data_IF_616650235519
#
_entry.id   IF_616650235519
#
_cell.length_a   1.000
_cell.length_b   1.000
_cell.length_c   1.000
_cell.angle_alpha   90.00
_cell.angle_beta   90.00
_cell.angle_gamma   90.00
#
_symmetry.space_group_name_H-M   'P 1'
#
loop_
_entity.id
_entity.type
_entity.pdbx_description
1 polymer ?
#
# COMPACT_ATOMS: atom_id res chain seq x y z
N UNK A 1 27.22 4.84 -4.12
CA UNK A 1 26.14 4.34 -3.05
C UNK A 1 25.76 3.66 -3.64
N UNK A 2 25.19 2.19 -3.59
CA UNK A 2 24.05 1.19 -4.49
C UNK A 2 23.24 1.54 -3.34
N UNK A 3 21.57 2.55 -4.42
CA UNK A 3 20.57 2.05 -3.45
C UNK A 3 20.32 0.50 -3.31
N UNK A 4 19.79 0.97 -1.74
CA UNK A 4 19.26 -0.80 -1.94
C UNK A 4 18.24 -0.80 -2.32
N UNK A 5 18.16 -1.97 -3.34
CA UNK A 5 16.41 -2.12 -3.89
C UNK A 5 15.41 -2.38 -2.47
N UNK A 6 14.43 -1.60 -2.76
CA UNK A 6 13.52 -1.68 -0.89
C UNK A 6 13.10 -3.22 -1.25
N UNK A 7 13.62 -4.16 0.37
CA UNK A 7 13.38 -4.92 0.24
C UNK A 7 11.65 -4.56 0.83
N UNK A 8 10.81 -5.06 0.33
CA UNK A 8 9.80 -4.82 0.94
C UNK A 8 9.09 -5.09 1.61
N UNK A 9 9.75 -5.33 2.78
CA UNK A 9 9.12 -5.92 3.99
C UNK A 9 8.23 -5.22 4.99
N UNK A 10 7.24 -4.99 5.12
CA UNK A 10 6.70 -4.80 6.42
C UNK A 10 6.93 -3.99 7.22
N UNK A 11 7.06 -2.75 7.08
CA UNK A 11 6.99 -1.49 8.34
C UNK A 11 5.66 -0.93 8.03
N UNK A 12 4.74 -1.38 9.04
CA UNK A 12 3.43 -0.89 10.03
C UNK A 12 4.22 0.09 10.64
N UNK A 13 4.52 1.18 10.57
CA UNK A 13 4.46 2.38 11.41
C UNK A 13 3.74 3.14 11.88
N UNK A 14 2.86 2.33 13.16
CA UNK A 14 2.20 2.55 13.80
C UNK A 14 2.58 3.23 15.48
N UNK A 15 2.58 4.42 15.45
CA UNK A 15 3.10 4.97 16.91
C UNK A 15 1.83 4.54 17.91
N UNK A 16 2.24 3.89 19.42
CA UNK A 16 1.32 4.02 20.33
C UNK A 16 1.88 5.09 21.55
N UNK A 17 1.10 5.67 22.17
CA UNK A 17 1.39 5.97 23.34
C UNK A 17 0.29 7.24 24.09
N UNK A 18 -0.02 7.14 25.09
CA UNK A 18 -0.93 7.72 26.44
C UNK A 18 -1.02 9.12 26.80
N UNK A 19 -1.86 9.68 27.94
CA UNK A 19 -2.29 10.54 27.96
C UNK A 19 -1.92 12.07 28.88
N UNK A 20 -2.49 12.91 28.71
CA UNK A 20 -2.87 14.24 29.83
C UNK A 20 -3.07 15.16 29.43
N UNK A 21 -3.99 16.20 30.33
CA UNK A 21 -4.34 17.37 29.92
C UNK A 21 -3.46 18.74 30.39
N UNK A 22 -3.47 20.25 30.34
CA UNK A 22 -5.20 20.50 30.30
C UNK A 22 -4.94 22.12 29.92
N UNK A 23 -6.18 22.56 29.73
CA UNK A 23 -6.40 24.24 29.18
C UNK A 23 -5.98 25.98 30.06
N UNK A 24 -5.76 26.88 28.40
CA UNK A 24 -7.34 27.72 28.37
C UNK A 24 -6.96 29.25 27.44
N UNK A 25 -7.66 29.67 27.50
CA UNK A 25 -7.98 31.09 26.97
C UNK A 25 -6.88 32.27 27.14
N UNK A 26 -6.96 33.13 26.14
CA UNK A 26 -7.84 33.90 25.04
C UNK A 26 -8.26 35.47 25.57
N UNK A 27 -7.79 36.74 24.79
CA UNK A 27 -8.44 37.04 23.35
C UNK A 27 -8.18 38.43 23.28
N UNK A 28 -8.14 38.99 22.17
CA UNK A 28 -8.45 39.92 20.95
C UNK A 28 -7.68 40.74 20.20
N UNK A 29 -8.17 40.74 18.61
CA UNK A 29 -7.45 41.51 17.78
C UNK A 29 -8.30 41.46 16.62
N UNK A 30 -9.75 40.97 16.54
CA UNK A 30 -10.55 40.72 15.51
C UNK A 30 -10.75 41.64 14.30
N UNK A 31 -10.38 42.77 13.62
CA UNK A 31 -10.65 43.76 12.39
C UNK A 31 -9.50 43.80 10.93
N UNK A 32 -8.44 43.61 12.00
CA UNK A 32 -6.69 43.54 10.74
C UNK A 32 -6.72 41.97 10.64
N UNK A 33 -6.75 41.60 11.95
CA UNK A 33 -6.46 40.23 11.68
C UNK A 33 -7.63 39.27 10.49
N UNK A 34 -8.89 39.60 10.10
CA UNK A 34 -9.68 39.07 9.24
C UNK A 34 -8.93 38.95 7.73
N UNK A 35 -8.40 39.76 7.31
CA UNK A 35 -7.43 40.16 5.74
C UNK A 35 -6.12 39.35 6.47
N UNK A 36 -5.72 39.30 7.03
CA UNK A 36 -3.86 38.32 7.00
C UNK A 36 -4.42 37.14 7.45
N UNK A 37 -5.55 36.92 8.39
CA UNK A 37 -6.28 35.15 8.30
C UNK A 37 -6.66 34.26 6.80
N UNK A 38 -7.06 35.37 6.09
CA UNK A 38 -7.81 35.05 5.08
C UNK A 38 -6.56 34.31 3.87
N UNK A 39 -5.42 34.59 3.77
CA UNK A 39 -4.31 34.42 3.31
C UNK A 39 -3.52 32.77 3.72
N UNK A 40 -4.50 32.15 4.65
CA UNK A 40 -3.85 30.38 5.46
C UNK A 40 -4.98 29.85 4.81
N UNK A 41 -6.07 30.56 3.53
CA UNK A 41 -7.27 29.14 4.37
C UNK A 41 -7.65 28.60 2.24
N UNK A 42 -7.46 27.26 2.28
CA UNK A 42 -6.80 26.66 0.75
C UNK A 42 -5.97 25.55 1.63
N UNK A 43 -5.70 24.34 0.12
CA UNK A 43 -4.96 23.33 0.70
C UNK A 43 -3.52 23.85 -0.25
N UNK A 44 -3.02 22.91 1.06
CA UNK A 44 -1.33 23.43 0.73
C UNK A 44 -0.20 22.32 1.09
N UNK A 45 0.62 21.72 0.45
CA UNK A 45 1.37 20.91 0.38
C UNK A 45 2.78 21.13 0.83
N UNK A 46 3.20 20.10 1.68
CA UNK A 46 4.93 20.30 2.08
C UNK A 46 5.51 19.30 2.60
N UNK A 47 6.88 18.94 2.86
CA UNK A 47 7.48 18.04 3.17
C UNK A 47 7.94 18.19 4.45
N UNK A 48 7.69 16.51 5.37
CA UNK A 48 7.86 16.84 6.72
C UNK A 48 9.73 16.04 6.38
N UNK A 49 10.77 17.24 6.89
CA UNK A 49 12.36 16.90 6.21
C UNK A 49 12.53 15.80 7.70
N UNK A 50 12.68 14.77 7.26
CA UNK A 50 13.50 13.99 8.32
C UNK A 50 14.77 13.13 7.59
N UNK A 51 15.82 13.11 8.16
CA UNK A 51 16.93 12.70 7.18
C UNK A 51 16.81 11.40 6.52
N UNK A 52 17.08 11.69 5.18
CA UNK A 52 17.19 10.73 4.34
C UNK A 52 15.54 9.95 3.79
N UNK A 53 14.55 10.57 4.60
CA UNK A 53 13.12 10.55 4.25
C UNK A 53 11.73 11.23 4.75
N UNK A 54 12.18 12.31 3.53
CA UNK A 54 11.19 13.22 4.01
C UNK A 54 9.66 12.89 3.58
N UNK A 55 8.73 13.62 4.30
CA UNK A 55 7.44 13.10 4.07
C UNK A 55 6.45 13.77 3.60
N UNK A 56 6.00 13.32 2.46
CA UNK A 56 5.25 14.42 2.08
C UNK A 56 3.71 14.44 2.91
N UNK A 57 2.94 15.87 3.20
CA UNK A 57 1.88 15.87 4.15
C UNK A 57 1.06 17.30 3.24
N UNK A 58 -0.02 17.23 3.74
CA UNK A 58 -0.51 18.46 3.24
C UNK A 58 -1.62 18.27 4.07
N UNK A 59 -2.05 20.00 4.20
CA UNK A 59 -2.65 20.65 5.13
C UNK A 59 -3.89 21.54 4.15
N UNK A 60 -5.41 21.10 4.57
CA UNK A 60 -6.36 22.12 4.06
C UNK A 60 -6.94 23.15 5.87
N UNK A 61 -6.80 24.50 5.28
CA UNK A 61 -6.85 25.64 6.11
C UNK A 61 -8.47 25.91 5.90
N UNK A 62 -9.35 26.14 6.90
CA UNK A 62 -10.58 27.24 6.97
C UNK A 62 -10.50 27.37 8.07
N UNK A 63 -11.55 28.74 8.38
CA UNK A 63 -11.97 29.77 8.93
C UNK A 63 -11.70 29.21 10.50
N UNK A 64 -12.27 28.20 11.14
CA UNK A 64 -12.20 27.45 12.02
C UNK A 64 -12.12 26.09 12.66
N UNK A 65 -11.61 25.55 11.43
CA UNK A 65 -11.51 23.84 10.77
C UNK A 65 -10.03 23.68 10.15
N UNK A 66 -10.10 22.35 9.54
CA UNK A 66 -9.24 21.86 8.42
C UNK A 66 -9.02 20.32 8.87
N UNK A 67 -8.29 19.64 7.55
CA UNK A 67 -7.37 18.72 7.87
C UNK A 67 -6.26 18.54 7.44
N UNK A 68 -5.62 17.39 8.01
CA UNK A 68 -4.32 16.94 7.61
C UNK A 68 -4.33 15.53 6.98
N UNK A 69 -3.48 15.44 5.63
CA UNK A 69 -3.24 14.42 5.31
C UNK A 69 -2.05 13.82 5.08
N UNK A 70 -1.52 12.88 5.09
CA UNK A 70 -0.24 12.48 4.78
C UNK A 70 -0.29 11.24 3.44
N UNK A 71 -0.71 11.77 2.54
CA UNK A 71 -0.78 10.99 1.77
C UNK A 71 -0.05 9.54 0.83
N UNK A 72 1.03 9.44 1.00
CA UNK A 72 2.15 8.10 1.47
C UNK A 72 1.22 7.33 2.22
N UNK A 73 1.01 7.79 3.30
CA UNK A 73 0.40 7.04 4.75
C UNK A 73 -1.13 6.89 4.81
N UNK A 74 -1.71 6.93 3.64
CA UNK A 74 -3.12 7.22 2.99
C UNK A 74 -3.78 7.34 4.75
N UNK A 75 -3.34 8.31 4.96
CA UNK A 75 -3.99 9.28 6.34
C UNK A 75 -4.60 10.39 5.52
N UNK A 76 -6.06 10.17 4.64
CA UNK A 76 -6.60 11.46 4.13
C UNK A 76 -7.67 12.00 4.82
N UNK A 77 -7.17 13.51 4.55
CA UNK A 77 -8.54 14.10 5.46
C UNK A 77 -8.81 14.02 7.03
N UNK A 78 -7.70 13.61 7.45
CA UNK A 78 -8.05 13.44 9.00
C UNK A 78 -7.85 15.20 9.66
N UNK A 79 -9.18 15.25 10.54
CA UNK A 79 -9.53 16.60 10.76
C UNK A 79 -8.40 17.23 12.15
N UNK A 80 -8.28 18.32 12.30
CA UNK A 80 -7.57 19.36 12.92
C UNK A 80 -8.33 18.80 14.15
N UNK A 81 -7.59 19.01 15.72
CA UNK A 81 -7.81 19.18 17.31
C UNK A 81 -8.32 20.54 16.98
N UNK A 82 -7.66 21.27 16.59
CA UNK A 82 -7.94 22.56 16.98
C UNK A 82 -7.13 23.60 15.75
N UNK A 83 -7.68 24.58 15.22
CA UNK A 83 -6.50 25.29 14.27
C UNK A 83 -6.36 26.82 15.24
N UNK A 84 -5.57 28.10 14.90
CA UNK A 84 -5.83 29.07 15.60
C UNK A 84 -4.59 29.44 14.66
N UNK A 85 -4.83 31.32 14.35
CA UNK A 85 -4.78 32.14 13.69
C UNK A 85 -4.31 33.33 14.48
N UNK A 86 -3.38 33.73 14.32
CA UNK A 86 -2.62 35.15 15.14
C UNK A 86 -1.64 36.23 14.12
N UNK A 87 -1.98 37.08 13.30
CA UNK A 87 -1.44 37.80 12.21
C UNK A 87 -1.35 37.08 10.87
N UNK A 88 0.20 36.96 11.49
CA UNK A 88 0.87 36.12 10.13
C UNK A 88 1.19 34.22 10.43
N UNK A 89 0.56 34.08 11.66
CA UNK A 89 1.14 33.06 12.05
C UNK A 89 -0.10 31.87 12.12
N UNK A 90 0.20 30.79 11.96
CA UNK A 90 -0.81 29.63 12.60
C UNK A 90 -0.41 28.38 13.19
N UNK A 91 -1.01 28.31 14.05
CA UNK A 91 -1.10 27.16 15.30
C UNK A 91 -1.82 26.22 15.01
N UNK A 92 -1.98 24.75 14.60
CA UNK A 92 -2.03 23.59 14.29
C UNK A 92 -2.06 22.53 15.46
N UNK A 93 -3.12 21.76 15.67
CA UNK A 93 -2.87 20.43 16.83
C UNK A 93 -3.92 19.75 15.90
N UNK A 94 -3.13 18.61 16.08
CA UNK A 94 -3.76 17.22 15.94
C UNK A 94 -3.85 16.06 16.69
N UNK A 95 -4.84 15.52 16.81
CA UNK A 95 -4.88 14.34 17.93
C UNK A 95 -5.22 13.19 16.83
N UNK A 96 -4.04 12.53 16.84
CA UNK A 96 -3.91 11.17 15.99
C UNK A 96 -3.82 10.21 16.74
N UNK A 97 -5.00 9.25 16.89
CA UNK A 97 -4.76 8.08 17.75
C UNK A 97 -4.32 8.34 19.29
N UNK A 98 -4.38 9.67 20.02
CA UNK A 98 -3.98 9.95 21.24
C UNK A 98 -2.94 10.86 21.12
N UNK A 99 -2.39 11.15 19.79
CA UNK A 99 -1.27 11.61 19.89
C UNK A 99 -0.91 13.34 19.64
N UNK A 100 -0.90 13.84 20.10
CA UNK A 100 -0.49 15.51 20.08
C UNK A 100 0.94 15.79 19.18
N UNK A 101 0.06 15.76 17.79
CA UNK A 101 0.72 16.43 16.52
C UNK A 101 0.84 18.27 16.25
N UNK A 102 1.71 19.03 16.91
CA UNK A 102 1.95 20.08 16.59
C UNK A 102 2.66 20.78 14.68
N UNK A 103 2.05 21.69 14.52
CA UNK A 103 2.56 22.39 13.27
C UNK A 103 1.83 23.65 13.49
N UNK A 104 3.22 24.62 13.49
CA UNK A 104 3.43 25.64 13.92
C UNK A 104 4.15 26.99 12.30
N UNK A 105 3.02 27.52 11.99
CA UNK A 105 3.95 27.94 10.66
C UNK A 105 3.66 29.61 10.82
N UNK A 106 4.41 30.20 9.55
CA UNK A 106 4.08 31.66 9.68
C UNK A 106 4.14 31.85 7.86
N UNK A 107 3.49 32.62 7.52
CA UNK A 107 3.20 33.35 6.56
C UNK A 107 4.12 34.15 5.24
N UNK A 108 4.78 33.68 5.17
CA UNK A 108 6.14 34.66 4.09
C UNK A 108 6.51 34.50 2.57
N UNK A 109 6.06 35.02 1.93
CA UNK A 109 6.50 34.88 0.19
C UNK A 109 5.35 33.83 0.00
N UNK A 110 4.25 33.99 -0.14
CA UNK A 110 2.95 32.96 -0.56
C UNK A 110 3.36 31.53 -0.21
N UNK A 111 4.10 31.20 0.91
CA UNK A 111 4.23 29.93 1.94
C UNK A 111 4.04 30.11 3.28
N UNK A 112 3.92 29.14 3.62
CA UNK A 112 3.83 28.47 5.02
C UNK A 112 5.43 27.89 6.01
N UNK A 113 6.19 28.74 6.25
CA UNK A 113 7.50 28.58 6.71
C UNK A 113 7.35 27.88 8.66
N UNK A 114 7.49 26.51 8.70
CA UNK A 114 7.09 26.06 10.05
C UNK A 114 8.11 24.87 10.04
N UNK A 115 7.60 24.43 11.31
CA UNK A 115 7.89 23.41 12.49
C UNK A 115 6.56 22.44 12.27
N UNK A 116 6.93 21.22 12.16
CA UNK A 116 5.93 19.87 12.57
C UNK A 116 6.85 19.77 13.98
N UNK A 117 5.58 19.36 15.02
CA UNK A 117 6.74 18.65 16.03
C UNK A 117 5.62 17.35 16.34
N UNK A 118 6.16 16.27 16.83
CA UNK A 118 5.28 15.26 17.06
C UNK A 118 6.62 14.27 18.02
N UNK A 119 6.13 13.79 19.24
CA UNK A 119 6.62 13.03 20.15
C UNK A 119 8.15 13.72 20.57
N UNK A 120 7.71 15.19 20.92
CA UNK A 120 9.06 15.93 21.40
C UNK A 120 10.66 15.61 20.20
N UNK A 121 9.90 15.53 19.09
CA UNK A 121 10.81 15.61 17.71
C UNK A 121 10.12 16.99 17.09
N UNK A 122 11.07 17.60 16.33
CA UNK A 122 10.77 18.81 15.24
C UNK A 122 11.82 18.76 14.60
N UNK A 123 10.57 19.14 13.56
CA UNK A 123 11.32 18.72 12.06
C UNK A 123 10.77 20.19 11.14
N UNK A 124 11.78 20.72 10.37
CA UNK A 124 11.25 21.89 9.44
C UNK A 124 9.91 21.20 8.54
N UNK A 125 9.30 22.06 8.26
CA UNK A 125 8.56 22.00 6.96
C UNK A 125 7.86 23.39 6.35
N UNK A 126 7.90 23.12 4.86
CA UNK A 126 7.37 24.77 3.91
C UNK A 126 6.33 24.17 3.20
N UNK A 127 5.34 25.00 3.33
CA UNK A 127 3.80 24.31 2.33
C UNK A 127 4.01 25.55 1.74
N UNK A 128 3.33 25.45 0.17
CA UNK A 128 3.18 26.12 -1.26
C UNK A 128 1.69 25.64 -1.06
N UNK A 129 0.77 26.49 -1.60
CA UNK A 129 -0.33 26.39 -1.84
C UNK A 129 -0.19 25.33 -2.99
N UNK A 130 -1.84 24.33 -2.41
CA UNK A 130 -1.81 23.13 -3.55
C UNK A 130 -3.04 23.28 -3.51
N UNK A 131 -3.05 23.59 -5.25
CA UNK A 131 -4.15 23.50 -5.89
C UNK A 131 -4.59 22.11 -6.31
N UNK A 132 -5.66 21.56 -5.91
CA UNK A 132 -6.36 20.13 -6.48
C UNK A 132 -7.70 20.41 -6.95
N UNK A 133 -7.07 20.92 -8.25
CA UNK A 133 -8.04 21.27 -9.33
C UNK A 133 -8.06 19.67 -10.19
N UNK A 134 -6.96 19.46 -10.28
CA UNK A 134 -6.62 17.91 -10.16
C UNK A 134 -7.58 16.86 -9.51
N UNK A 135 -8.22 16.69 -8.62
CA UNK A 135 -8.87 15.37 -7.77
C UNK A 135 -8.96 14.73 -9.27
N UNK A 136 -8.17 13.73 -9.13
CA UNK A 136 -8.29 12.45 -9.75
C UNK A 136 -9.98 12.14 -9.76
N UNK A 137 -10.98 11.71 -11.38
CA UNK A 137 -12.10 11.33 -11.24
C UNK A 137 -12.21 10.34 -10.49
N UNK A 138 -12.62 10.02 -9.34
CA UNK A 138 -13.01 9.02 -8.94
C UNK A 138 -14.35 7.84 -9.83
N UNK A 139 -13.88 7.64 -10.38
CA UNK A 139 -14.67 6.58 -11.51
C UNK A 139 -14.62 5.23 -10.64
N UNK A 140 -14.93 5.03 -9.49
CA UNK A 140 -15.43 3.72 -8.46
C UNK A 140 -16.25 4.13 -7.91
N UNK A 141 -17.59 2.96 -7.38
CA UNK A 141 -18.03 3.15 -6.29
C UNK A 141 -17.43 2.35 -4.48
N UNK A 142 -17.46 3.01 -3.77
CA UNK A 142 -17.01 2.52 -2.54
C UNK A 142 -17.85 1.65 -2.01
N UNK A 143 -17.88 0.48 -1.20
CA UNK A 143 -18.57 -0.60 -0.90
C UNK A 143 -17.81 -0.84 0.50
N UNK A 144 -18.70 -1.26 1.64
CA UNK A 144 -18.13 -1.63 2.68
C UNK A 144 -18.40 -3.36 2.43
N UNK A 145 -17.50 -3.72 2.99
CA UNK A 145 -17.33 -5.66 3.25
C UNK A 145 -17.22 -6.03 4.43
N UNK A 146 -18.21 -6.57 5.10
CA UNK A 146 -17.85 -6.71 6.73
C UNK A 146 -16.97 -7.98 6.68
N UNK A 147 -16.01 -7.69 7.39
CA UNK A 147 -14.82 -8.42 7.08
C UNK A 147 -14.73 -8.96 9.63
N UNK A 148 -13.60 -9.59 10.07
CA UNK A 148 -13.14 -9.84 11.04
C UNK A 148 -12.90 -8.26 11.95
N UNK A 149 -13.07 -7.85 12.96
CA UNK A 149 -12.96 -6.54 13.80
C UNK A 149 -13.39 -5.44 13.20
N UNK A 150 -14.40 -5.30 11.55
CA UNK A 150 -14.92 -4.39 11.12
C UNK A 150 -15.94 -3.98 9.58
N UNK A 151 -15.29 -3.16 8.88
CA UNK A 151 -15.71 -3.40 7.77
C UNK A 151 -14.81 -2.72 7.02
N UNK A 152 -14.51 -3.30 6.21
CA UNK A 152 -12.84 -3.49 4.71
C UNK A 152 -13.85 -2.42 3.55
N UNK A 153 -13.24 -0.91 3.95
CA UNK A 153 -13.41 -0.59 2.61
C UNK A 153 -13.07 -0.68 1.16
N UNK A 154 -13.33 -1.00 0.15
CA UNK A 154 -13.06 -1.38 -1.10
C UNK A 154 -13.65 -0.55 -2.35
N UNK A 155 -12.44 -0.53 -3.43
CA UNK A 155 -13.30 0.37 -4.61
C UNK A 155 -14.08 -0.22 -5.90
N UNK A 156 -14.71 -0.39 -5.84
CA UNK A 156 -15.71 -1.41 -7.00
C UNK A 156 -15.49 -0.51 -8.50
N UNK A 157 -14.43 -0.76 -9.20
CA UNK A 157 -14.65 -0.34 -10.56
C UNK A 157 -15.46 -1.26 -11.69
N UNK A 158 -17.02 -0.91 -12.12
CA UNK A 158 -18.08 -1.05 -12.64
C UNK A 158 -17.56 -1.23 -14.13
N UNK A 159 -17.89 -2.58 -14.95
CA UNK A 159 -17.90 -2.44 -16.12
C UNK A 159 -18.60 -1.20 -17.17
N UNK A 160 -18.06 -1.05 -17.91
CA UNK A 160 -18.40 0.31 -18.52
C UNK A 160 -20.03 -0.08 -19.18
N UNK A 161 -20.00 -1.73 -19.51
CA UNK A 161 -21.28 -1.62 -20.00
C UNK A 161 -22.75 -1.75 -18.94
N UNK A 162 -22.10 -1.19 -17.67
CA UNK A 162 -23.27 -1.40 -16.93
C UNK A 162 -24.10 -2.69 -16.52
N UNK A 163 -24.05 -3.50 -17.58
CA UNK A 163 -24.48 -4.79 -17.19
C UNK A 163 -23.99 -5.88 -16.25
N UNK A 164 -24.56 -6.98 -15.99
CA UNK A 164 -23.84 -8.17 -15.39
C UNK A 164 -22.70 -8.30 -15.96
N UNK A 165 -21.56 -8.80 -15.27
CA UNK A 165 -19.99 -8.63 -16.08
C UNK A 165 -19.67 -9.60 -14.99
N UNK A 166 -18.16 -10.67 -15.71
CA UNK A 166 -17.14 -10.83 -14.83
C UNK A 166 -16.31 -9.86 -13.75
N UNK A 167 -16.44 -10.17 -12.57
CA UNK A 167 -15.87 -9.45 -11.50
C UNK A 167 -14.11 -10.02 -11.38
N UNK A 168 -13.24 -9.06 -11.52
CA UNK A 168 -11.56 -9.62 -10.67
C UNK A 168 -11.43 -8.88 -9.62
N UNK A 169 -11.13 -9.40 -8.37
CA UNK A 169 -10.73 -8.67 -7.33
C UNK A 169 -9.10 -8.88 -7.46
N UNK A 170 -8.27 -7.33 -7.40
CA UNK A 170 -7.03 -7.40 -7.21
C UNK A 170 -6.52 -7.29 -5.99
N UNK A 171 -5.47 -7.90 -6.33
CA UNK A 171 -5.20 -8.48 -4.45
C UNK A 171 -2.98 -7.98 -4.69
N UNK A 172 -3.28 -6.58 -3.98
CA UNK A 172 -1.93 -6.03 -4.05
C UNK A 172 -0.37 -6.74 -3.28
N UNK A 173 0.59 -6.57 -4.02
CA UNK A 173 1.90 -7.04 -2.92
C UNK A 173 2.49 -7.06 -2.14
N UNK A 174 3.29 -6.70 -1.40
CA UNK A 174 3.30 -6.78 -0.22
C UNK A 174 3.58 -5.58 0.61
N UNK A 175 3.82 -5.19 1.43
CA UNK A 175 4.10 -3.89 2.24
C UNK A 175 2.90 -2.98 2.22
N UNK A 176 2.87 -1.74 2.42
CA UNK A 176 1.57 -0.56 2.48
C UNK A 176 1.73 -0.46 1.24
N UNK A 177 1.08 -0.98 0.20
CA UNK A 177 0.78 -0.91 -1.04
C UNK A 177 -0.69 -0.45 -0.78
N UNK A 178 -1.26 0.53 -1.68
CA UNK A 178 -2.52 1.09 -1.87
C UNK A 178 -2.91 0.04 -3.12
N UNK A 179 -4.93 0.73 -2.72
CA UNK A 179 -5.47 -0.13 -4.25
C UNK A 179 -4.87 0.51 -5.09
N UNK A 180 -4.31 1.35 -5.48
CA UNK A 180 -3.86 1.81 -6.93
C UNK A 180 -2.61 1.37 -6.99
N UNK A 181 -1.79 0.47 -6.51
CA UNK A 181 -0.70 -0.16 -6.68
C UNK A 181 0.88 1.22 -5.84
N UNK A 182 0.63 2.10 -5.30
CA UNK A 182 1.54 2.96 -4.79
C UNK A 182 1.57 2.51 -3.66
N UNK A 183 3.01 2.90 -3.16
CA UNK A 183 3.61 2.87 -1.95
C UNK A 183 4.34 3.78 -1.00
N UNK A 184 4.30 3.88 0.27
CA UNK A 184 5.36 4.83 0.87
C UNK A 184 6.57 4.49 0.92
N UNK A 185 6.90 3.31 -0.03
CA UNK A 185 8.47 2.84 0.06
C UNK A 185 9.23 3.05 -1.33
N UNK A 186 8.86 4.18 -2.04
CA UNK A 186 9.25 4.68 -3.17
C UNK A 186 8.40 3.63 -4.49
N UNK A 187 7.34 3.46 -4.43
CA UNK A 187 6.55 3.25 -5.45
C UNK A 187 5.08 3.85 -5.89
N UNK A 188 5.30 4.66 -6.75
CA UNK A 188 4.41 5.08 -8.07
C UNK A 188 3.89 4.99 -8.87
N UNK A 189 3.02 4.19 -9.06
CA UNK A 189 3.24 3.41 -10.13
C UNK A 189 1.50 3.58 -10.90
N UNK A 190 0.50 3.42 -9.97
CA UNK A 190 -0.78 3.66 -10.72
C UNK A 190 -1.62 2.11 -11.42
N UNK A 191 -0.43 1.06 -11.40
CA UNK A 191 -0.59 0.11 -12.00
C UNK A 191 -2.14 -0.94 -11.83
N UNK A 192 -2.33 -0.73 -10.65
CA UNK A 192 -4.04 -1.74 -10.10
C UNK A 192 -4.91 -0.91 -10.39
N UNK A 193 -4.74 0.52 -10.50
CA UNK A 193 -5.87 1.46 -11.33
C UNK A 193 -5.79 1.27 -12.95
N UNK A 194 -4.71 1.34 -13.46
CA UNK A 194 -4.52 1.40 -14.83
C UNK A 194 -5.32 0.03 -15.36
N UNK A 195 -4.82 -0.87 -14.06
CA UNK A 195 -5.27 -2.61 -14.51
C UNK A 195 -7.33 -2.44 -14.36
N UNK A 196 -7.82 -2.08 -13.60
CA UNK A 196 -9.23 -1.50 -13.39
C UNK A 196 -9.71 -0.92 -14.67
N UNK A 197 -9.07 0.07 -14.35
CA UNK A 197 -9.88 1.32 -15.90
C UNK A 197 -9.88 0.23 -16.97
N UNK A 198 -8.55 -0.45 -17.51
CA UNK A 198 -8.76 -1.28 -18.58
C UNK A 198 -9.48 -2.07 -18.44
N UNK A 199 -9.42 -3.31 -17.55
CA UNK A 199 -10.50 -4.22 -17.60
C UNK A 199 -11.65 -3.88 -17.66
N UNK A 200 -12.15 -2.70 -16.66
CA UNK A 200 -13.45 -1.98 -17.11
C UNK A 200 -14.19 -1.80 -18.60
N UNK A 201 -13.26 -0.92 -19.85
CA UNK A 201 -13.37 -0.84 -20.89
C UNK A 201 -13.47 -2.49 -21.56
N UNK A 202 -12.91 -3.50 -21.04
CA UNK A 202 -12.81 -4.84 -21.50
C UNK A 202 -14.33 -5.44 -20.79
N UNK A 203 -15.29 -4.36 -20.47
CA UNK A 203 -16.88 -5.04 -19.20
C UNK A 203 -16.40 -6.03 -18.50
N UNK A 204 -15.25 -5.94 -17.65
CA UNK A 204 -14.84 -6.74 -16.89
C UNK A 204 -15.10 -5.83 -15.16
N UNK A 205 -15.82 -5.63 -14.16
CA UNK A 205 -15.92 -5.45 -13.26
C UNK A 205 -14.49 -5.75 -12.46
N UNK A 206 -14.23 -4.24 -11.44
CA UNK A 206 -12.75 -5.18 -10.51
C UNK A 206 -13.28 -4.68 -9.24
N UNK A 207 -12.64 -5.17 -8.09
CA UNK A 207 -12.27 -4.53 -6.91
C UNK A 207 -10.52 -4.71 -6.40
N UNK A 208 -10.80 -2.98 -6.24
CA UNK A 208 -9.33 -3.10 -5.42
C UNK A 208 -9.41 -2.54 -3.84
N UNK A 209 -8.43 -2.35 -2.99
CA UNK A 209 -8.76 -2.25 -1.62
C UNK A 209 -7.36 -1.66 -1.17
N UNK A 210 -7.43 -1.22 -0.18
CA UNK A 210 -6.29 -0.89 0.64
C UNK A 210 -6.18 -2.02 1.67
N UNK A 211 -5.30 -3.38 1.94
CA UNK A 211 -5.32 -3.95 2.67
C UNK A 211 -5.40 -3.41 4.45
N UNK A 212 -6.36 -4.31 5.31
CA UNK A 212 -6.30 -4.14 6.55
C UNK A 212 -5.20 -3.54 6.85
N UNK A 213 -5.46 -2.16 8.00
CA UNK A 213 -3.63 -1.89 8.47
C UNK A 213 -3.24 -0.60 7.46
N UNK A 214 -3.81 -0.71 6.27
CA UNK A 214 -3.32 0.27 4.70
C UNK A 214 -4.26 1.40 4.72
N UNK A 215 -3.89 2.59 4.48
CA UNK A 215 -4.96 4.12 4.00
C UNK A 215 -5.92 3.62 4.46
N UNK A 216 -7.36 3.60 4.16
CA UNK A 216 -8.68 3.76 4.02
C UNK A 216 -9.02 2.68 5.46
N UNK A 217 -8.42 1.69 5.25
CA UNK A 217 -8.31 0.49 6.13
C UNK A 217 -7.17 0.82 7.25
N UNK A 218 -6.75 1.28 7.67
CA UNK A 218 -5.80 1.79 8.65
C UNK A 218 -6.09 1.23 9.85
N UNK A 219 -7.72 1.93 10.19
CA UNK A 219 -8.37 1.80 11.39
C UNK A 219 -8.78 -0.16 11.88
N UNK A 220 -8.78 -0.60 10.76
CA UNK A 220 -9.01 -1.93 11.10
C UNK A 220 -7.36 -2.92 12.06
N UNK A 221 -6.69 -2.44 11.71
CA UNK A 221 -5.61 -2.82 12.51
C UNK A 221 -5.24 -1.90 14.31
N UNK A 222 -5.67 -2.47 15.24
CA UNK A 222 -5.60 -2.00 16.84
C UNK A 222 -4.13 -1.79 17.18
N UNK A 223 -3.29 -3.14 16.75
CA UNK A 223 -2.26 -3.55 17.59
C UNK A 223 -1.81 -4.31 16.07
N UNK A 224 -0.66 -3.24 16.16
CA UNK A 224 0.44 -3.86 14.67
C UNK A 224 0.92 -5.05 14.78
N UNK A 225 1.07 -5.16 16.34
CA UNK A 225 1.63 -7.17 16.37
C UNK A 225 0.82 -8.37 16.70
N UNK A 226 -0.39 -7.83 16.71
CA UNK A 226 -1.46 -8.52 16.10
C UNK A 226 -1.61 -9.31 14.89
N UNK A 227 -1.69 -8.38 13.41
CA UNK A 227 -1.43 -8.48 12.41
C UNK A 227 -0.51 -10.20 12.23
N UNK A 228 -0.99 -10.95 11.21
CA UNK A 228 -1.09 -12.45 10.63
C UNK A 228 -1.12 -12.19 9.41
N UNK A 229 -0.57 -12.91 8.47
CA UNK A 229 -0.43 -13.09 6.78
C UNK A 229 -2.07 -13.99 6.90
N UNK A 230 -2.46 -15.13 7.76
CA UNK A 230 -4.23 -15.31 7.64
C UNK A 230 -4.59 -14.66 7.89
N UNK A 231 -4.57 -13.44 8.07
CA UNK A 231 -5.90 -12.66 8.33
C UNK A 231 -6.07 -11.49 6.63
N UNK A 232 -5.40 -11.14 6.26
CA UNK A 232 -5.10 -10.62 4.94
C UNK A 232 -6.12 -11.62 3.87
N UNK A 233 -5.18 -13.16 3.96
CA UNK A 233 -5.92 -14.08 3.13
C UNK A 233 -7.53 -13.96 3.91
N UNK A 234 -7.69 -14.40 4.74
CA UNK A 234 -9.33 -13.91 5.19
C UNK A 234 -10.37 -13.14 4.92
N UNK A 235 -9.39 -11.47 4.84
CA UNK A 235 -10.20 -10.38 3.97
C UNK A 235 -10.18 -10.39 2.70
N UNK A 236 -9.47 -11.06 1.78
CA UNK A 236 -9.92 -11.99 0.30
C UNK A 236 -11.13 -12.55 0.28
N UNK A 237 -11.37 -13.53 0.87
CA UNK A 237 -12.14 -14.50 1.36
C UNK A 237 -13.16 -13.54 1.70
N UNK A 238 -13.13 -13.08 2.59
CA UNK A 238 -14.34 -11.88 3.01
C UNK A 238 -15.31 -11.13 1.94
N UNK A 239 -14.34 -10.51 0.97
CA UNK A 239 -14.33 -10.12 -0.07
C UNK A 239 -15.50 -10.65 -1.44
N UNK A 240 -14.52 -12.29 -1.66
CA UNK A 240 -15.18 -13.14 -2.58
C UNK A 240 -16.87 -13.38 -1.94
N UNK A 241 -16.64 -13.94 -0.94
CA UNK A 241 -17.85 -14.42 0.09
C UNK A 241 -19.24 -13.31 -0.21
N UNK A 242 -18.82 -12.03 -0.01
CA UNK A 242 -20.14 -11.02 -0.53
C UNK A 242 -20.07 -10.53 -1.92
N UNK A 243 -18.91 -10.82 -2.81
CA UNK A 243 -19.23 -10.71 -4.13
C UNK A 243 -20.23 -11.83 -4.80
N UNK A 244 -19.46 -13.30 -4.08
CA UNK A 244 -20.40 -14.38 -4.80
C UNK A 244 -21.76 -14.08 -4.22
N UNK A 245 -22.42 -13.33 -3.32
CA UNK A 245 -23.75 -13.08 -3.02
C UNK A 245 -24.67 -11.82 -4.04
N UNK A 246 -23.67 -11.27 -4.87
CA UNK A 246 -24.80 -10.37 -5.45
C UNK A 246 -25.15 -10.77 -6.35
N UNK A 247 -26.20 -10.46 -7.40
CA UNK A 247 -26.54 -10.65 -9.09
C UNK A 247 -26.03 -9.85 -9.92
N UNK A 248 -25.01 -9.42 -9.52
CA UNK A 248 -24.52 -7.96 -10.27
C UNK A 248 -23.74 -8.93 -11.18
N UNK A 249 -23.09 -9.71 -10.63
CA UNK A 249 -21.57 -10.60 -11.22
C UNK A 249 -21.56 -12.11 -11.50
N UNK A 250 -21.14 -11.95 -13.38
CA UNK A 250 -21.60 -13.55 -13.73
C UNK A 250 -20.44 -14.73 -14.02
N UNK A 251 -19.53 -14.40 -12.83
CA UNK A 251 -18.47 -14.96 -12.78
C UNK A 251 -17.00 -14.45 -11.61
N UNK A 252 -16.91 -14.87 -10.78
CA UNK A 252 -15.90 -14.29 -9.68
C UNK A 252 -14.11 -15.02 -9.85
N UNK A 253 -13.14 -13.80 -10.27
CA UNK A 253 -11.89 -13.89 -10.52
C UNK A 253 -11.05 -13.16 -9.04
N UNK A 254 -9.99 -13.79 -9.31
CA UNK A 254 -8.76 -13.09 -8.17
C UNK A 254 -7.49 -12.73 -8.89
N UNK A 255 -7.28 -11.78 -8.68
CA UNK A 255 -6.09 -11.49 -9.80
C UNK A 255 -4.78 -10.78 -8.69
N UNK A 256 -3.79 -12.13 -8.28
CA UNK A 256 -2.99 -11.63 -6.77
C UNK A 256 -1.46 -10.98 -7.46
N UNK A 257 -0.73 -10.00 -7.35
CA UNK A 257 -0.11 -9.90 -7.69
C UNK A 257 1.07 -9.78 -6.28
N UNK A 258 2.22 -10.34 -6.58
CA UNK A 258 3.89 -10.25 -5.58
C UNK A 258 3.33 -11.20 -4.29
N UNK A 259 2.77 -11.15 -3.18
CA UNK A 259 2.74 -10.93 -1.76
C UNK A 259 1.05 -11.92 -2.34
N UNK A 260 0.10 -10.97 -2.61
CA UNK A 260 -0.86 -10.77 -3.05
C UNK A 260 -1.33 -11.85 -3.86
N UNK A 261 -0.28 -12.94 -5.03
CA UNK A 261 -0.39 -13.59 -5.60
C UNK A 261 -0.40 -15.25 -4.63
N UNK A 262 0.26 -15.27 -3.57
CA UNK A 262 0.08 -16.37 -2.54
C UNK A 262 -1.22 -16.35 -1.64
N UNK A 263 -1.86 -14.87 -1.12
CA UNK A 263 -2.42 -14.47 -0.31
C UNK A 263 -3.89 -15.05 -1.02
N UNK A 264 -4.23 -15.26 -2.34
CA UNK A 264 -4.63 -15.04 -3.47
C UNK A 264 -5.52 -16.98 -3.42
N UNK A 265 -4.23 -17.71 -3.62
CA UNK A 265 -4.14 -18.63 -3.29
C UNK A 265 -4.53 -19.36 -2.18
N UNK A 266 -4.29 -19.04 -0.92
CA UNK A 266 -5.37 -19.25 -0.03
C UNK A 266 -6.43 -19.27 0.19
N UNK A 267 -7.09 -17.84 -0.42
CA UNK A 267 -8.02 -17.21 -0.18
C UNK A 267 -9.45 -18.33 -1.30
N UNK A 268 -8.73 -18.82 -2.65
CA UNK A 268 -9.56 -19.83 -3.48
C UNK A 268 -9.44 -21.17 -2.64
N UNK A 269 -8.87 -21.52 -1.30
CA UNK A 269 -9.18 -22.72 -0.78
C UNK A 269 -10.27 -22.50 0.18
N UNK A 270 -10.86 -21.49 0.46
CA UNK A 270 -11.64 -20.91 1.80
C UNK A 270 -13.04 -20.52 0.88
N UNK A 271 -13.02 -19.79 -0.28
CA UNK A 271 -14.30 -19.51 -0.88
C UNK A 271 -14.52 -19.85 -2.39
N UNK A 272 -15.34 -20.33 -3.31
CA UNK A 272 -15.67 -20.39 -4.45
C UNK A 272 -15.05 -19.02 -5.56
N UNK A 273 -14.08 -19.35 -6.73
CA UNK A 273 -13.88 -18.74 -7.29
C UNK A 273 -14.03 -19.20 -9.07
N UNK A 274 -14.37 -18.64 -9.88
CA UNK A 274 -14.11 -19.33 -11.05
C UNK A 274 -12.55 -19.35 -11.86
N UNK A 275 -11.57 -17.97 -11.49
CA UNK A 275 -10.23 -18.91 -11.58
C UNK A 275 -9.48 -17.55 -10.86
N UNK A 276 -8.23 -18.17 -10.62
CA UNK A 276 -6.88 -17.79 -10.41
C UNK A 276 -5.86 -16.79 -11.33
N UNK A 277 -5.42 -16.27 -11.16
CA UNK A 277 -4.53 -15.29 -11.87
C UNK A 277 -3.54 -14.59 -11.35
N UNK A 278 -1.92 -15.32 -11.22
CA UNK A 278 -0.93 -15.11 -10.03
C UNK A 278 0.52 -13.91 -11.01
N UNK A 279 0.17 -13.04 -11.02
CA UNK A 279 1.04 -11.98 -11.74
C UNK A 279 2.14 -11.79 -10.58
N UNK A 280 3.52 -12.44 -11.47
CA UNK A 280 4.31 -11.51 -10.38
C UNK A 280 4.66 -12.58 -9.64
N UNK A 281 4.18 -13.25 -9.17
CA UNK A 281 4.04 -14.34 -7.59
C UNK A 281 5.29 -15.36 -7.85
N UNK A 282 5.51 -15.86 -6.46
CA UNK A 282 6.78 -17.15 -6.01
C UNK A 282 5.85 -18.23 -5.92
N UNK A 283 6.35 -19.52 -6.35
CA UNK A 283 6.33 -20.47 -5.71
C UNK A 283 6.83 -21.19 -5.02
N UNK A 284 8.28 -20.28 -4.60
CA UNK A 284 8.84 -20.78 -3.26
C UNK A 284 9.02 -20.02 -2.28
N UNK A 285 9.18 -20.57 -0.69
CA UNK A 285 9.39 -20.04 0.38
C UNK A 285 9.41 -18.66 0.57
N UNK A 286 9.29 -18.30 1.07
CA UNK A 286 8.94 -16.79 1.35
C UNK A 286 11.00 -16.71 2.48
N UNK A 287 10.99 -17.75 2.65
CA UNK A 287 12.69 -17.56 3.74
C UNK A 287 13.93 -17.59 2.69
N UNK A 288 13.70 -18.59 1.35
CA UNK A 288 14.29 -19.25 0.63
C UNK A 288 14.27 -17.50 -0.35
N UNK A 289 13.12 -16.93 -0.59
CA UNK A 289 13.10 -15.93 -1.76
C UNK A 289 14.12 -14.43 -0.89
N UNK A 290 13.88 -14.31 0.27
CA UNK A 290 14.29 -12.97 0.91
C UNK A 290 15.95 -13.78 1.28
N UNK A 291 16.39 -14.76 1.09
CA UNK A 291 17.85 -14.84 1.18
C UNK A 291 18.27 -14.90 0.18
N UNK A 292 17.59 -15.09 -0.92
CA UNK A 292 18.13 -14.70 -2.60
C UNK A 292 18.47 -13.09 -2.39
N UNK A 293 17.45 -12.39 -2.21
CA UNK A 293 17.31 -11.14 -2.67
C UNK A 293 18.87 -10.36 -1.46
N UNK A 294 18.50 -10.70 -0.31
CA UNK A 294 19.44 -9.93 0.79
C UNK A 294 20.97 -10.50 0.28
N UNK A 295 21.19 -11.43 -0.04
CA UNK A 295 22.29 -11.70 -0.77
C UNK A 295 22.63 -10.99 -2.09
N UNK A 296 21.93 -10.66 -2.91
CA UNK A 296 22.01 -9.83 -3.66
C UNK A 296 22.65 -8.12 -3.45
N UNK A 297 22.66 -7.71 -1.93
CA UNK A 297 22.52 -6.35 -1.61
C UNK A 297 23.36 -6.00 -0.90
N UNK A 298 23.47 -7.60 0.39
CA UNK A 298 24.19 -7.01 1.78
C UNK A 298 25.54 -7.83 1.75
N UNK A 299 25.99 -7.68 3.19
CA UNK A 299 27.44 -8.43 2.44
C UNK A 299 27.04 -9.58 3.28
N UNK A 300 28.03 -10.37 3.38
CA UNK A 300 27.99 -12.30 3.62
C UNK A 300 27.74 -12.38 4.88
N UNK A 301 28.20 -11.75 5.91
CA UNK A 301 28.05 -11.32 7.49
C UNK A 301 26.61 -11.30 7.76
N UNK A 302 26.24 -10.04 7.11
CA UNK A 302 24.55 -9.73 7.25
C UNK A 302 23.76 -10.73 6.58
N UNK A 303 24.17 -11.22 5.37
CA UNK A 303 23.33 -12.25 5.25
C UNK A 303 22.96 -13.29 6.06
N UNK A 304 24.70 -14.05 6.99
CA UNK A 304 25.01 -15.62 7.14
C UNK A 304 23.83 -14.94 8.96
N UNK A 305 23.67 -13.47 9.31
CA UNK A 305 23.16 -13.53 10.39
C UNK A 305 21.27 -13.55 10.30
N UNK A 306 20.70 -12.98 8.89
CA UNK A 306 19.63 -12.70 8.26
C UNK A 306 19.31 -14.57 7.76
N UNK A 307 19.49 -15.23 7.41
CA UNK A 307 19.63 -17.03 7.49
C UNK A 307 18.93 -17.38 9.19
N UNK A 308 20.32 -16.99 10.32
CA UNK A 308 19.83 -17.10 11.65
C UNK A 308 18.69 -16.64 12.13
N UNK A 309 18.10 -15.33 11.84
CA UNK A 309 16.91 -14.48 12.03
C UNK A 309 15.89 -15.66 11.47
N UNK A 310 16.09 -15.68 10.52
CA UNK A 310 14.81 -16.31 9.59
C UNK A 310 14.30 -18.01 10.12
N UNK A 311 15.70 -18.81 10.23
CA UNK A 311 15.34 -19.85 11.28
C UNK A 311 14.32 -20.04 12.82
N UNK A 312 14.79 -18.79 13.42
CA UNK A 312 14.09 -18.57 14.41
C UNK A 312 12.61 -18.44 14.31
N UNK A 313 12.93 -17.37 13.61
CA UNK A 313 11.39 -16.58 13.27
C UNK A 313 10.43 -17.81 12.37
N UNK A 314 10.89 -18.92 12.14
CA UNK A 314 10.56 -19.88 11.41
C UNK A 314 9.92 -20.91 12.70
N UNK A 315 10.94 -20.76 13.32
CA UNK A 315 10.65 -21.91 14.89
C UNK A 315 9.57 -20.86 15.68
N UNK A 316 9.01 -19.75 15.26
CA UNK A 316 8.20 -19.20 16.15
C UNK A 316 8.52 -18.28 17.43
N UNK A 317 10.11 -18.00 17.28
CA UNK A 317 11.09 -16.95 18.44
C UNK A 317 10.75 -15.69 17.91
N UNK A 318 10.54 -15.06 18.85
CA UNK A 318 11.18 -13.61 18.47
C UNK A 318 12.56 -13.26 18.62
N UNK A 319 13.19 -12.75 17.72
CA UNK A 319 14.62 -11.85 18.02
C UNK A 319 14.77 -10.41 18.19
N UNK A 320 14.84 -10.17 18.80
CA UNK A 320 14.80 -8.71 19.35
C UNK A 320 16.37 -8.13 19.11
N UNK A 321 17.07 -8.50 19.27
CA UNK A 321 18.67 -8.37 19.25
C UNK A 321 19.40 -8.68 17.71
N UNK A 322 19.57 -7.54 16.84
CA UNK A 322 20.09 -8.00 15.80
C UNK A 322 21.35 -6.65 14.91
N UNK A 323 21.98 -6.70 14.62
CA UNK A 323 22.14 -5.90 13.25
C UNK A 323 21.67 -4.36 12.94
N UNK A 324 21.68 -3.13 13.01
CA UNK A 324 21.11 -1.99 13.06
C UNK A 324 20.55 -1.69 11.10
N UNK A 325 21.48 -2.84 10.44
CA UNK A 325 21.05 -2.88 8.88
C UNK A 325 20.04 -3.75 8.71
N UNK A 326 19.60 -4.69 10.07
CA UNK A 326 18.83 -6.22 9.57
C UNK A 326 17.02 -5.50 10.26
N UNK A 327 17.19 -4.67 11.20
CA UNK A 327 16.17 -3.95 11.70
C UNK A 327 15.04 -3.55 11.08
N UNK A 328 15.03 -3.14 9.89
CA UNK A 328 14.39 -2.61 9.08
C UNK A 328 13.81 -3.78 8.36
N UNK A 329 14.37 -4.90 7.80
CA UNK A 329 13.96 -6.01 6.78
C UNK A 329 13.17 -6.45 7.99
N UNK A 330 13.53 -7.11 9.63
CA UNK A 330 13.10 -7.78 10.33
C UNK A 330 12.83 -6.87 11.57
N UNK A 331 11.83 -5.73 11.53
CA UNK A 331 11.56 -5.46 12.75
C UNK A 331 11.05 -6.37 13.54
N UNK A 332 10.83 -6.20 15.09
CA UNK A 332 10.41 -7.11 16.37
C UNK A 332 9.25 -7.12 15.92
N UNK A 333 8.05 -6.15 15.71
CA UNK A 333 6.70 -5.60 15.59
C UNK A 333 5.96 -6.74 14.47
N UNK A 334 6.94 -7.03 13.02
CA UNK A 334 6.65 -7.71 12.06
C UNK A 334 6.56 -9.17 11.85
N UNK A 335 7.46 -9.61 13.25
CA UNK A 335 7.89 -10.54 13.52
C UNK A 335 6.93 -12.19 13.22
N UNK A 336 5.72 -11.62 13.62
CA UNK A 336 4.45 -12.58 14.45
C UNK A 336 3.70 -12.72 12.92
N UNK A 337 4.22 -11.66 11.89
CA UNK A 337 3.21 -11.77 10.97
C UNK A 337 4.18 -12.44 9.33
N UNK A 338 5.81 -12.58 9.91
CA UNK A 338 6.54 -13.30 8.74
C UNK A 338 6.52 -15.00 9.58
N UNK A 339 6.49 -14.95 10.49
CA UNK A 339 6.22 -16.54 11.35
C UNK A 339 4.61 -16.91 11.05
N UNK A 340 4.06 -16.40 10.41
CA UNK A 340 2.40 -17.04 10.08
C UNK A 340 2.56 -16.93 8.56
N UNK A 341 3.72 -16.31 7.60
CA UNK A 341 3.83 -16.70 6.19
C UNK A 341 4.93 -17.40 6.30
N UNK A 342 5.86 -17.63 6.80
CA UNK A 342 6.78 -18.25 6.61
C UNK A 342 6.67 -20.25 6.49
N UNK A 343 5.62 -20.29 7.46
CA UNK A 343 5.28 -21.91 7.52
C UNK A 343 4.58 -22.25 6.50
N UNK A 344 4.16 -21.65 5.31
CA UNK A 344 3.95 -21.83 4.16
C UNK A 344 4.79 -22.22 3.10
N UNK A 345 4.20 -23.17 2.21
CA UNK A 345 4.83 -23.69 0.98
C UNK A 345 3.99 -23.49 -0.03
N UNK A 346 4.18 -22.01 -1.15
CA UNK A 346 3.16 -21.57 -2.08
C UNK A 346 3.03 -22.59 -3.04
N UNK A 347 3.96 -23.69 -3.61
CA UNK A 347 3.98 -24.90 -4.31
C UNK A 347 2.95 -26.24 -3.96
N UNK A 348 2.97 -26.15 -2.76
CA UNK A 348 2.18 -27.06 -1.79
C UNK A 348 0.85 -26.47 -1.60
N UNK A 349 0.59 -25.32 -1.43
CA UNK A 349 -0.87 -24.42 -1.15
C UNK A 349 -1.54 -24.43 -2.43
N UNK A 350 -0.81 -23.85 -3.14
CA UNK A 350 -1.32 -24.15 -5.03
C UNK A 350 -2.21 -25.24 -5.61
N UNK A 351 -0.95 -26.29 -5.16
CA UNK A 351 -1.71 -27.57 -5.67
C UNK A 351 -3.43 -28.20 -4.98
N UNK A 352 -3.58 -27.33 -3.86
CA UNK A 352 -5.20 -27.50 -3.00
C UNK A 352 -6.01 -26.80 -3.55
N UNK A 353 -5.67 -26.09 -4.96
CA UNK A 353 -6.62 -25.11 -5.75
C UNK A 353 -7.08 -25.71 -6.99
N UNK A 354 -8.58 -26.40 -6.67
CA UNK A 354 -8.83 -27.06 -8.10
C UNK A 354 -9.67 -25.86 -9.78
N UNK A 355 -9.33 -24.56 -9.46
CA UNK A 355 -10.29 -23.43 -10.57
C UNK A 355 -8.87 -23.57 -11.05
N UNK A 356 -9.21 -22.95 -12.77
CA UNK A 356 -8.05 -22.91 -13.52
C UNK A 356 -7.45 -22.01 -13.13
N UNK A 357 -6.05 -21.73 -13.22
CA UNK A 357 -4.72 -21.37 -12.96
C UNK A 357 -4.07 -20.38 -13.84
N UNK A 358 -3.89 -19.29 -13.93
CA UNK A 358 -3.05 -18.46 -14.94
C UNK A 358 -1.99 -17.89 -14.33
N UNK A 359 -0.70 -18.26 -14.45
CA UNK A 359 0.58 -17.66 -14.18
C UNK A 359 0.80 -16.83 -15.20
N UNK A 360 1.47 -15.29 -14.64
CA UNK A 360 1.85 -14.02 -16.01
C UNK A 360 3.07 -13.80 -15.24
N UNK A 361 4.08 -13.59 -15.79
CA UNK A 361 5.15 -13.00 -15.88
C UNK A 361 6.16 -12.13 -16.56
N UNK A 362 7.08 -11.61 -16.00
CA UNK A 362 7.60 -10.14 -17.17
C UNK A 362 9.04 -10.71 -17.00
N UNK A 363 9.96 -10.26 -18.00
CA UNK A 363 11.22 -10.98 -18.12
C UNK A 363 11.85 -9.55 -17.88
N UNK A 364 12.00 -8.56 -17.50
CA UNK A 364 12.66 -7.70 -16.62
C UNK A 364 11.74 -7.51 -15.04
N UNK A 365 11.12 -8.15 -14.70
CA UNK A 365 11.01 -8.56 -13.20
C UNK A 365 12.23 -8.04 -12.27
N UNK A 366 12.11 -7.33 -11.38
CA UNK A 366 13.49 -7.18 -10.90
C UNK A 366 13.43 -7.84 -9.59
N UNK A 367 12.05 -7.43 -8.92
CA UNK A 367 11.98 -8.90 -7.35
C UNK A 367 11.44 -10.01 -7.83
N UNK A 368 11.08 -10.92 -8.49
CA UNK A 368 10.69 -12.12 -9.07
C UNK A 368 11.35 -12.55 -10.22
N UNK A 369 11.97 -13.45 -9.76
CA UNK A 369 12.92 -14.26 -10.81
C UNK A 369 12.04 -15.23 -12.06
N UNK A 370 12.59 -15.91 -12.69
CA UNK A 370 12.27 -17.06 -12.94
C UNK A 370 12.38 -18.18 -12.36
N UNK A 371 13.42 -18.14 -11.51
CA UNK A 371 13.48 -19.40 -10.63
C UNK A 371 12.11 -19.25 -9.55
N UNK A 372 11.76 -18.46 -8.94
CA UNK A 372 10.24 -18.24 -8.35
C UNK A 372 9.41 -18.77 -9.06
N UNK A 373 9.22 -18.28 -10.17
CA UNK A 373 7.85 -18.73 -10.81
C UNK A 373 7.85 -20.18 -11.28
N UNK A 374 8.72 -20.80 -11.87
CA UNK A 374 8.92 -22.20 -12.25
C UNK A 374 8.02 -22.91 -11.31
N UNK A 375 7.97 -22.85 -9.80
CA UNK A 375 6.81 -23.82 -9.33
C UNK A 375 5.69 -23.78 -9.16
N UNK A 376 5.12 -22.20 -9.85
CA UNK A 376 4.00 -21.78 -9.99
C UNK A 376 3.67 -22.53 -11.60
N UNK A 377 4.61 -22.46 -12.15
CA UNK A 377 3.89 -23.24 -13.62
C UNK A 377 3.93 -24.24 -13.76
N UNK A 378 3.96 -25.12 -12.82
CA UNK A 378 3.93 -26.71 -12.78
C UNK A 378 2.42 -27.23 -12.56
N UNK A 379 2.11 -26.20 -11.77
CA UNK A 379 0.46 -26.70 -11.45
C UNK A 379 -0.45 -25.32 -12.08
N UNK A 380 0.02 -24.54 -12.64
CA UNK A 380 -1.19 -23.82 -13.42
C UNK A 380 -1.51 -24.33 -15.16
N UNK A 381 -2.78 -24.06 -15.59
CA UNK A 381 -3.43 -24.59 -16.97
C UNK A 381 -2.69 -23.76 -17.87
N UNK A 382 -2.15 -22.64 -17.25
CA UNK A 382 -1.65 -21.76 -18.52
C UNK A 382 -0.67 -20.41 -17.98
N UNK A 383 0.76 -20.46 -18.36
CA UNK A 383 1.75 -19.57 -17.89
C UNK A 383 1.79 -18.93 -19.46
N UNK A 384 2.20 -17.55 -19.02
CA UNK A 384 2.37 -16.49 -20.24
C UNK A 384 3.89 -15.63 -19.61
N UNK A 385 4.86 -15.46 -20.22
CA UNK A 385 5.62 -14.54 -20.07
C UNK A 385 5.96 -13.60 -21.16
N UNK A 386 5.95 -12.15 -19.91
CA UNK A 386 5.77 -11.37 -21.31
C UNK A 386 7.21 -10.50 -21.49
N UNK A 387 7.77 -10.49 -22.80
CA UNK A 387 9.14 -9.58 -22.79
C UNK A 387 8.78 -8.24 -22.57
N UNK A 388 9.79 -7.92 -21.43
CA UNK A 388 9.95 -6.30 -21.64
C UNK A 388 9.15 -5.93 -20.22
N UNK A 389 8.30 -6.73 -19.60
CA UNK A 389 7.31 -6.14 -18.60
C UNK A 389 8.38 -6.11 -16.85
N UNK A 390 8.07 -5.40 -16.50
CA UNK A 390 8.91 -4.85 -14.61
C UNK A 390 7.50 -5.90 -13.81
N UNK A 391 8.20 -5.85 -12.64
CA UNK A 391 7.52 -5.87 -11.68
C UNK A 391 6.19 -5.20 -11.22
N UNK A 392 6.33 -3.75 -12.03
CA UNK A 392 5.52 -2.62 -11.44
C UNK A 392 4.36 -3.35 -12.74
N UNK A 393 4.50 -4.09 -14.14
CA UNK A 393 3.28 -4.33 -14.74
C UNK A 393 3.43 -3.78 -16.04
N UNK A 394 4.73 -2.48 -15.80
CA UNK A 394 4.87 -1.51 -17.15
C UNK A 394 5.92 -2.38 -17.99
N UNK A 395 5.62 -1.71 -19.39
CA UNK A 395 7.15 -1.82 -19.96
C UNK A 395 8.14 -1.10 -19.71
N UNK A 396 9.15 -1.97 -19.62
CA UNK A 396 10.75 -1.53 -19.01
C UNK A 396 12.09 -1.84 -19.69
N UNK A 397 12.41 -0.71 -19.55
CA UNK A 397 14.31 -1.60 -20.31
C UNK A 397 14.72 -2.29 -19.16
N UNK A 398 15.93 -3.86 -19.80
CA UNK A 398 16.63 -4.91 -19.60
C UNK A 398 17.38 -3.59 -18.54
N UNK A 399 18.16 -2.38 -18.55
CA UNK A 399 19.10 -1.80 -17.92
C UNK A 399 18.29 -1.66 -16.52
N UNK A 400 19.14 -2.63 -15.35
CA UNK A 400 18.72 -2.04 -14.06
C UNK A 400 18.07 -1.13 -13.65
N UNK A 401 19.17 0.23 -13.51
CA UNK A 401 18.97 1.73 -13.28
C UNK A 401 18.02 2.51 -14.15
N UNK A 402 17.72 2.15 -15.05
CA UNK A 402 16.69 2.53 -16.37
C UNK A 402 15.30 1.74 -15.80
N UNK A 403 15.53 0.79 -15.58
CA UNK A 403 14.11 0.27 -14.90
C UNK A 403 13.52 0.40 -13.76
N UNK A 404 14.54 0.55 -12.70
CA UNK A 404 14.49 1.15 -11.39
C UNK A 404 13.52 2.57 -11.38
N UNK A 405 14.11 3.51 -12.46
CA UNK A 405 13.59 4.93 -12.70
C UNK A 405 11.62 4.79 -12.93
N UNK A 406 11.28 3.28 -13.91
CA UNK A 406 10.27 3.16 -13.82
C UNK A 406 9.03 3.24 -12.98
N UNK A 407 9.72 3.00 -11.43
CA UNK A 407 8.83 2.45 -9.96
C UNK A 407 8.01 3.77 -9.59
N UNK A 408 9.00 5.20 -9.82
CA UNK A 408 8.34 6.41 -9.34
C UNK A 408 7.77 7.15 -10.33
N UNK A 409 7.40 6.47 -11.76
CA UNK A 409 7.08 7.32 -12.97
C UNK A 409 5.62 6.94 -13.19
N UNK A 410 4.02 7.10 -12.92
CA UNK A 410 2.38 7.07 -12.92
C UNK A 410 2.05 7.22 -13.99
N UNK A 411 3.15 8.18 -15.56
CA UNK A 411 2.81 8.67 -16.22
C UNK A 411 2.78 7.31 -17.55
N UNK A 412 3.75 5.82 -17.32
CA UNK A 412 3.82 5.05 -17.74
C UNK A 412 2.60 4.25 -18.11
N UNK A 413 2.19 3.57 -19.03
CA UNK A 413 1.20 3.01 -19.44
C UNK A 413 1.71 1.58 -18.78
N UNK A 414 0.84 0.68 -18.40
CA UNK A 414 1.18 -1.04 -18.12
C UNK A 414 1.35 -1.34 -19.81
N UNK A 415 2.05 -2.56 -19.49
CA UNK A 415 2.94 -3.56 -20.44
C UNK A 415 1.55 -3.38 -21.54
N UNK A 416 1.35 -3.17 -23.15
CA UNK A 416 0.50 -3.29 -23.89
C UNK A 416 -0.17 -4.78 -24.10
N UNK A 417 0.41 -6.05 -24.01
CA UNK A 417 0.23 -7.38 -23.81
C UNK A 417 -0.72 -7.75 -22.16
N UNK A 418 -0.69 -6.98 -21.01
CA UNK A 418 -0.98 -7.44 -20.07
C UNK A 418 -2.83 -7.16 -19.62
N UNK A 419 -3.16 -6.75 -20.44
CA UNK A 419 -4.61 -6.39 -20.07
C UNK A 419 -5.37 -7.12 -21.33
N UNK A 420 -5.13 -7.47 -22.55
CA UNK A 420 -5.79 -8.35 -23.24
C UNK A 420 -5.37 -10.37 -22.83
N UNK A 421 -4.52 -10.49 -22.63
CA UNK A 421 -3.84 -11.22 -21.70
C UNK A 421 -4.84 -12.31 -20.46
N UNK A 422 -4.82 -11.21 -20.01
CA UNK A 422 -5.67 -11.49 -18.33
C UNK A 422 -7.56 -11.75 -19.37
N UNK A 423 -7.85 -10.69 -19.57
CA UNK A 423 -8.95 -10.49 -20.53
C UNK A 423 -9.37 -12.06 -20.75
N UNK A 424 -9.02 -12.22 -22.13
CA UNK A 424 -9.04 -13.67 -22.43
C UNK A 424 -9.45 -14.95 -21.68
N UNK A 425 -8.61 -14.77 -20.63
CA UNK A 425 -8.35 -15.73 -20.06
C UNK A 425 -9.61 -16.16 -18.80
N UNK A 426 -9.90 -14.39 -18.65
CA UNK A 426 -11.42 -14.92 -17.87
C UNK A 426 -12.29 -15.22 -19.31
N UNK A 427 -12.78 -14.57 -20.14
CA UNK A 427 -13.61 -14.52 -21.07
C UNK A 427 -14.03 -16.09 -21.74
N UNK A 428 -12.97 -16.79 -21.46
CA UNK A 428 -12.78 -18.32 -21.69
C UNK A 428 -14.40 -19.20 -21.86
#
# INVERSE_FOLDING_TARGET
>A
MKRLLAISLFTLLILVGCNAGSTENGNSKNEEEKSMTTQFFGEWAGNIEIPNSPLPIIIKLEETTGTFSVPMQGLENYPFESVRYNEDAVDILINLQGQKISIKGKFADEKIEGTFTQNGATFPVIFTHYDNTSKEEITYEQILIPVDGGELKVALQKAKSGEPSPVAIIVAGSGPTDKNGNSVMGVNSDSYKMLAEQLAEKNISTIRYDKRGIGENTLLVKDPNAVRFDDFAKDIASIIAYINSQESFTSVHVIGHSEGAFLSILAAQEQPIDSLILLSGTGRRIDEVMIDQLSAQLSPALVDESKEILEKVKAGETVEEMSNELKMIFPVQSQPYLTSWIKYDPKEELAKVSVPIFVIHGTTDLQVTEKDVEPLRQTADKTVVIEGMNHILKDSPSDVNANLATYTDPSLPLHEELVPTIEKFINR
#
